data_IF_181264569220
#
_entry.id   IF_181264569220
#
_cell.length_a   1.000
_cell.length_b   1.000
_cell.length_c   1.000
_cell.angle_alpha   90.00
_cell.angle_beta   90.00
_cell.angle_gamma   90.00
#
_symmetry.space_group_name_H-M   'P 1'
#
loop_
_entity.id
_entity.type
_entity.pdbx_description
1 polymer ?
#
# COMPACT_ATOMS: atom_id res chain seq x y z
N UNK A 1 28.11 0.93 -6.79
CA UNK A 1 27.75 1.37 -8.28
C UNK A 1 26.56 1.50 -8.11
N UNK A 2 25.62 -0.05 -8.09
CA UNK A 2 23.88 0.71 -8.23
C UNK A 2 23.30 2.09 -7.32
N UNK A 3 23.94 1.86 -5.86
CA UNK A 3 23.27 3.06 -5.31
C UNK A 3 23.46 4.58 -5.59
N UNK A 4 24.26 4.49 -6.17
CA UNK A 4 25.31 6.02 -7.07
C UNK A 4 24.47 6.08 -8.11
N UNK A 5 24.02 5.60 -9.07
CA UNK A 5 23.01 5.55 -10.50
C UNK A 5 21.81 5.79 -9.64
N UNK A 6 21.63 5.62 -8.40
CA UNK A 6 19.77 5.80 -8.01
C UNK A 6 20.10 7.43 -7.48
N UNK A 7 20.54 8.20 -6.45
CA UNK A 7 21.06 8.92 -6.09
C UNK A 7 21.41 10.32 -7.45
N UNK A 8 22.40 9.95 -8.08
CA UNK A 8 22.58 10.87 -9.16
C UNK A 8 20.97 10.75 -10.21
N UNK A 9 20.23 10.49 -10.32
CA UNK A 9 18.97 10.40 -10.87
C UNK A 9 18.91 9.52 -12.31
N UNK A 10 20.38 9.14 -12.62
CA UNK A 10 20.51 8.28 -13.42
C UNK A 10 19.52 7.37 -14.07
N UNK A 11 18.86 6.26 -12.63
CA UNK A 11 17.86 5.05 -13.32
C UNK A 11 16.78 6.11 -13.33
N UNK A 12 16.39 7.23 -12.66
CA UNK A 12 14.83 7.88 -12.87
C UNK A 12 14.73 8.27 -14.51
N UNK A 13 16.16 9.05 -15.12
CA UNK A 13 16.53 9.32 -16.68
C UNK A 13 15.92 8.47 -17.33
N UNK A 14 16.63 6.66 -16.88
CA UNK A 14 16.85 5.82 -17.90
C UNK A 14 15.07 5.35 -17.68
N UNK A 15 14.48 5.01 -16.22
CA UNK A 15 12.50 4.96 -16.53
C UNK A 15 12.10 5.61 -17.45
N UNK A 16 12.44 6.87 -17.64
CA UNK A 16 11.48 8.01 -18.81
C UNK A 16 11.62 7.61 -20.00
N UNK A 17 12.96 7.21 -20.31
CA UNK A 17 13.17 6.94 -21.72
C UNK A 17 12.05 5.63 -21.57
N UNK A 18 12.57 4.27 -21.04
CA UNK A 18 10.91 3.30 -21.13
C UNK A 18 9.64 3.62 -20.84
N UNK A 19 9.05 4.53 -20.60
CA UNK A 19 7.87 4.66 -19.93
C UNK A 19 7.70 5.47 -21.93
N UNK A 20 7.85 6.36 -22.23
CA UNK A 20 8.38 6.77 -23.46
C UNK A 20 8.09 5.99 -24.97
N UNK A 21 9.12 4.82 -24.72
CA UNK A 21 9.20 3.81 -25.87
C UNK A 21 7.51 3.05 -25.46
N UNK A 22 6.87 2.77 -24.50
CA UNK A 22 5.80 2.16 -24.37
C UNK A 22 4.70 3.20 -24.72
N UNK A 23 4.89 4.18 -24.99
CA UNK A 23 3.89 5.25 -25.15
C UNK A 23 3.15 6.02 -24.19
N UNK A 24 3.44 5.79 -22.95
CA UNK A 24 3.30 6.43 -21.96
C UNK A 24 3.78 7.98 -21.94
N UNK A 25 3.62 8.75 -20.73
CA UNK A 25 3.63 10.14 -20.40
C UNK A 25 5.41 10.20 -19.89
N UNK A 26 6.45 10.61 -20.55
CA UNK A 26 7.43 10.56 -19.67
C UNK A 26 7.61 11.52 -18.81
N UNK A 27 6.87 12.39 -18.38
CA UNK A 27 6.89 13.43 -17.55
C UNK A 27 5.67 13.93 -16.88
N UNK A 28 4.95 12.13 -16.72
CA UNK A 28 4.18 11.75 -15.36
C UNK A 28 4.91 12.28 -13.86
N UNK A 29 4.57 12.83 -12.88
CA UNK A 29 4.71 12.55 -11.78
C UNK A 29 3.82 11.94 -11.25
N UNK A 30 4.50 10.79 -9.86
CA UNK A 30 3.53 10.25 -8.96
C UNK A 30 2.09 10.64 -8.28
N UNK A 31 2.67 11.97 -8.21
CA UNK A 31 1.27 12.86 -8.01
C UNK A 31 0.10 12.75 -8.73
N UNK A 32 0.65 12.64 -10.06
CA UNK A 32 -0.78 12.55 -10.91
C UNK A 32 -1.36 11.13 -10.95
N UNK A 33 -0.86 10.01 -10.73
CA UNK A 33 -1.64 8.97 -10.35
C UNK A 33 -2.78 9.09 -9.56
N UNK A 34 -3.74 8.54 -9.86
CA UNK A 34 -5.06 8.24 -9.30
C UNK A 34 -5.24 7.20 -8.27
N UNK A 35 -5.59 7.65 -7.63
CA UNK A 35 -5.61 6.40 -6.07
C UNK A 35 -7.28 6.32 -5.72
N UNK A 36 -7.58 5.58 -5.22
CA UNK A 36 -8.63 5.06 -4.71
C UNK A 36 -9.45 6.10 -3.71
N UNK A 37 -10.70 6.73 -4.30
CA UNK A 37 -10.79 7.86 -3.04
C UNK A 37 -11.74 7.03 -1.55
N UNK A 38 -12.27 5.90 -1.67
CA UNK A 38 -12.08 5.47 -0.46
C UNK A 38 -11.29 4.22 0.12
N UNK A 39 -11.60 5.02 1.58
CA UNK A 39 -10.07 4.14 1.79
C UNK A 39 -10.86 4.09 3.82
N UNK A 40 -9.84 3.01 4.10
CA UNK A 40 -9.70 2.41 5.46
C UNK A 40 -8.48 2.38 6.48
N UNK A 41 -8.32 2.90 7.23
CA UNK A 41 -7.19 2.88 8.65
C UNK A 41 -7.02 1.55 9.58
N UNK A 42 -5.78 0.81 9.16
CA UNK A 42 -5.95 0.17 10.24
C UNK A 42 -4.76 0.21 11.13
N UNK A 43 -5.55 1.05 12.32
CA UNK A 43 -4.78 1.36 13.72
C UNK A 43 -4.41 0.52 14.66
N UNK A 44 -3.14 0.85 15.25
CA UNK A 44 -2.48 0.11 16.25
C UNK A 44 -3.12 0.13 17.61
N UNK A 45 -3.72 -1.12 17.75
CA UNK A 45 -4.90 -1.11 19.39
C UNK A 45 -4.01 -0.79 20.34
N UNK A 46 -2.76 -0.83 20.42
CA UNK A 46 -2.23 -0.42 21.97
C UNK A 46 -0.40 -0.15 21.11
N UNK A 47 0.33 0.25 22.28
CA UNK A 47 1.82 0.42 21.84
C UNK A 47 2.38 -0.60 21.92
N UNK A 48 3.51 -0.84 20.87
CA UNK A 48 4.44 -2.19 21.05
C UNK A 48 5.17 -2.00 19.79
N UNK A 49 5.88 -3.13 19.72
CA UNK A 49 6.48 -3.77 18.51
C UNK A 49 5.70 -4.31 17.36
N UNK A 50 5.68 -4.34 16.30
CA UNK A 50 4.83 -5.15 14.96
C UNK A 50 5.81 -6.27 14.96
N UNK A 51 5.41 -7.41 15.81
CA UNK A 51 6.02 -8.96 15.52
C UNK A 51 5.50 -9.64 14.21
N UNK A 52 4.20 -9.17 14.04
CA UNK A 52 3.82 -10.38 12.95
C UNK A 52 3.00 -9.49 11.82
N UNK A 53 3.34 -9.03 10.63
CA UNK A 53 2.28 -8.81 9.32
C UNK A 53 2.12 -10.20 8.20
N UNK A 54 0.98 -10.98 8.04
CA UNK A 54 0.26 -11.62 6.88
C UNK A 54 0.01 -11.43 5.99
N UNK A 55 1.15 -11.70 5.47
CA UNK A 55 1.60 -11.21 3.33
C UNK A 55 0.19 -11.94 2.67
N UNK A 56 -0.09 -12.61 3.43
CA UNK A 56 -1.49 -13.58 2.71
C UNK A 56 -2.99 -12.94 2.90
N UNK A 57 -2.96 -12.59 3.92
CA UNK A 57 -4.12 -11.60 4.15
C UNK A 57 -4.33 -10.08 4.17
N UNK A 58 -3.17 -9.72 3.54
CA UNK A 58 -2.70 -8.30 3.05
C UNK A 58 -2.95 -8.61 1.70
N UNK A 59 -2.77 -9.61 1.30
CA UNK A 59 -2.96 -9.86 -0.34
C UNK A 59 -4.28 -9.86 -0.57
N UNK A 60 -4.71 -10.88 0.13
CA UNK A 60 -6.62 -10.37 0.29
C UNK A 60 -7.54 -9.68 -0.03
N UNK A 61 -6.91 -8.79 1.14
CA UNK A 61 -7.36 -7.34 1.69
C UNK A 61 -7.43 -6.62 0.16
N UNK A 62 -6.21 -6.43 -0.17
CA UNK A 62 -6.11 -5.62 -2.02
C UNK A 62 -6.84 -6.04 -3.08
N UNK A 63 -7.21 -7.80 -3.18
CA UNK A 63 -7.79 -8.06 -3.79
C UNK A 63 -9.34 -7.48 -3.85
N UNK A 64 -9.94 -8.20 -2.63
CA UNK A 64 -11.38 -7.56 -2.39
C UNK A 64 -11.77 -6.20 -2.02
N UNK A 65 -10.47 -5.28 -1.91
CA UNK A 65 -10.92 -3.77 -2.44
C UNK A 65 -10.71 -3.12 -4.16
N UNK A 66 -10.38 -3.90 -4.91
CA UNK A 66 -10.48 -4.46 -6.58
C UNK A 66 -9.19 -4.40 -7.43
N UNK A 67 -8.08 -4.67 -6.24
CA UNK A 67 -6.94 -4.78 -6.92
C UNK A 67 -7.02 -5.82 -7.88
N UNK A 68 -5.78 -6.55 -8.91
CA UNK A 68 -5.56 -5.36 -9.92
C UNK A 68 -6.30 -4.94 -10.70
N UNK A 69 -7.10 -5.04 -10.79
CA UNK A 69 -8.50 -4.37 -11.92
C UNK A 69 -8.83 -3.63 -11.52
N UNK A 70 -8.88 -2.58 -10.53
CA UNK A 70 -9.42 -1.48 -10.03
C UNK A 70 -7.85 -0.77 -10.12
N UNK A 71 -6.79 -0.09 -10.54
CA UNK A 71 -5.76 0.25 -10.57
C UNK A 71 -5.25 1.06 -9.03
N UNK A 72 -6.25 1.94 -9.01
CA UNK A 72 -6.50 2.63 -7.78
C UNK A 72 -6.77 2.15 -6.07
N UNK A 73 -7.04 0.65 -6.60
CA UNK A 73 -7.00 -0.15 -5.10
C UNK A 73 -5.69 -0.77 -4.58
N UNK A 74 -5.81 -0.96 -3.70
CA UNK A 74 -4.55 -1.51 -3.08
C UNK A 74 -4.66 -1.37 -1.63
N UNK A 75 -3.24 -1.86 -0.63
CA UNK A 75 -3.22 -1.38 0.61
C UNK A 75 -1.66 -0.90 0.72
N UNK A 76 -1.59 0.03 1.36
CA UNK A 76 -0.50 0.79 1.91
C UNK A 76 -0.08 0.41 2.86
N UNK A 77 1.56 0.20 3.03
CA UNK A 77 1.64 -0.40 4.74
C UNK A 77 2.66 0.75 5.19
N UNK A 78 2.08 1.56 6.22
CA UNK A 78 2.61 2.87 6.87
C UNK A 78 3.39 1.87 7.76
N UNK A 79 4.01 0.90 8.38
CA UNK A 79 4.26 0.34 9.14
C UNK A 79 5.45 -0.89 9.19
N UNK A 80 6.54 -1.38 9.17
CA UNK A 80 7.10 -2.62 8.73
C UNK A 80 7.02 -3.56 9.85
N UNK A 81 7.67 -4.96 9.52
CA UNK A 81 8.17 -6.07 10.59
C UNK A 81 9.07 -4.98 11.32
N UNK A 82 9.09 -5.32 12.89
CA UNK A 82 9.95 -4.43 14.16
C UNK A 82 10.01 -3.37 13.95
N UNK A 83 8.90 -2.57 12.99
CA UNK A 83 8.84 -1.18 14.05
C UNK A 83 8.05 -0.75 15.18
N UNK A 84 8.53 0.05 15.97
CA UNK A 84 7.46 0.15 16.82
C UNK A 84 6.15 1.39 16.95
N UNK A 85 5.41 1.27 17.39
CA UNK A 85 3.82 2.01 16.98
C UNK A 85 3.45 2.31 18.52
N UNK A 86 2.67 3.45 18.58
CA UNK A 86 1.76 3.81 20.02
C UNK A 86 0.31 3.73 19.28
N UNK A 87 -0.57 3.41 20.26
CA UNK A 87 -2.11 3.32 20.19
C UNK A 87 -2.41 4.48 19.27
N UNK A 88 -3.09 4.23 18.20
CA UNK A 88 -3.74 5.34 17.14
C UNK A 88 -2.75 5.26 15.92
N UNK A 89 -1.64 4.85 15.88
CA UNK A 89 -0.55 4.79 14.98
C UNK A 89 -1.45 4.35 13.60
N UNK A 90 -1.01 4.78 12.23
CA UNK A 90 -1.74 4.08 11.27
C UNK A 90 -0.85 2.69 10.96
N UNK A 91 -0.96 1.83 10.58
CA UNK A 91 -0.12 0.37 10.54
C UNK A 91 -0.72 -0.04 8.88
N UNK A 92 -1.35 0.20 8.08
CA UNK A 92 -1.60 0.57 7.25
C UNK A 92 -3.18 1.09 6.35
N UNK A 93 -2.90 1.04 5.21
CA UNK A 93 -4.52 1.78 4.60
C UNK A 93 -5.16 0.81 3.34
N UNK A 94 -6.20 0.90 3.80
CA UNK A 94 -7.05 -0.16 2.55
C UNK A 94 -7.10 1.16 1.24
N UNK A 95 -7.25 1.19 -0.13
CA UNK A 95 -7.32 1.92 -0.99
C UNK A 95 -8.66 1.42 -1.71
N UNK A 96 -9.68 2.02 -2.18
CA UNK A 96 -10.50 1.04 -3.47
C UNK A 96 -11.09 2.24 -3.89
N UNK A 97 -11.54 2.02 -5.22
CA UNK A 97 -12.80 3.30 -6.26
C UNK A 97 -14.11 2.75 -5.47
N UNK A 98 -14.38 2.21 -4.99
CA UNK A 98 -16.18 1.99 -4.91
C UNK A 98 -15.85 1.51 -3.11
N UNK A 99 -17.06 1.92 -2.85
CA UNK A 99 -17.50 1.67 -0.78
C UNK A 99 -18.06 0.06 -0.77
N UNK A 100 -18.58 0.06 -1.73
CA UNK A 100 -19.08 -1.40 -1.55
C UNK A 100 -17.61 -2.38 -1.56
N UNK A 101 -16.84 -2.46 -2.59
CA UNK A 101 -15.65 -3.32 -2.05
C UNK A 101 -14.63 -2.90 -1.06
N UNK A 102 -14.39 -2.17 -0.76
CA UNK A 102 -14.38 -1.51 0.81
C UNK A 102 -14.72 -2.24 2.05
N UNK A 103 -15.72 -1.60 1.80
CA UNK A 103 -17.33 -2.71 2.80
C UNK A 103 -16.70 -4.05 2.79
N UNK A 104 -16.29 -4.89 1.66
CA UNK A 104 -15.94 -6.38 1.63
C UNK A 104 -14.83 -6.55 2.28
N UNK A 105 -14.06 -5.67 1.69
CA UNK A 105 -12.12 -5.62 2.65
C UNK A 105 -12.37 -5.25 4.42
N UNK A 106 -13.03 -4.78 4.20
CA UNK A 106 -13.36 -4.33 5.47
C UNK A 106 -14.17 -5.58 6.76
N UNK A 107 -14.86 -6.23 6.00
CA UNK A 107 -15.72 -7.30 7.05
C UNK A 107 -14.76 -8.61 6.34
N UNK A 108 -13.59 -8.51 5.50
CA UNK A 108 -12.93 -9.78 6.08
C UNK A 108 -11.55 -9.37 6.98
N UNK A 109 -11.46 -7.95 7.22
CA UNK A 109 -10.39 -7.56 7.92
C UNK A 109 -11.11 -8.41 9.28
N UNK A 110 -12.22 -7.63 9.81
CA UNK A 110 -12.86 -7.86 11.04
C UNK A 110 -13.34 -9.73 11.30
N UNK A 111 -12.57 -10.72 10.19
CA UNK A 111 -12.93 -12.15 10.36
C UNK A 111 -11.45 -12.49 10.79
N UNK A 112 -10.44 -11.89 10.21
CA UNK A 112 -9.14 -12.22 10.15
C UNK A 112 -8.81 -11.39 11.43
N UNK A 113 -7.88 -11.99 12.42
CA UNK A 113 -7.80 -11.41 13.23
C UNK A 113 -6.21 -11.11 13.55
N UNK A 114 -5.56 -11.79 12.68
CA UNK A 114 -4.35 -12.07 13.27
C UNK A 114 -3.66 -10.96 12.14
N UNK A 115 -3.80 -9.83 10.95
CA UNK A 115 -3.62 -9.96 10.02
C UNK A 115 -2.03 -8.64 10.54
N UNK A 116 -2.19 -8.61 11.80
CA UNK A 116 -0.96 -7.48 12.50
C UNK A 116 -1.28 -7.90 13.98
N UNK A 117 0.14 -8.35 14.15
CA UNK A 117 0.40 -9.08 16.30
C UNK A 117 1.19 -7.71 16.38
N UNK A 118 1.17 -7.36 17.43
CA UNK A 118 1.83 -6.21 18.51
C UNK A 118 2.53 -6.76 19.57
N UNK A 119 3.47 -6.76 19.59
CA UNK A 119 3.96 -7.26 21.29
C UNK A 119 4.50 -5.94 22.10
#
# INVERSE_FOLDING_TARGET
MFERSIEKGKALKKFREIIEAQGGDPNIRPEDIEIGGYTYDVKARKRGKISHLDDNSIAILARLAGSPKDKGAGVYLHKHLGEKVKKGDKILTIYAESERKLTEAIRFLRREKRIVVIR
#
